data_IF_558829362373
#
_entry.id   IF_558829362373
#
_cell.length_a   1.000
_cell.length_b   1.000
_cell.length_c   1.000
_cell.angle_alpha   90.00
_cell.angle_beta   90.00
_cell.angle_gamma   90.00
#
_symmetry.space_group_name_H-M   'P 1'
#
loop_
_entity.id
_entity.type
_entity.pdbx_description
1 polymer ?
2 polymer ?
3 water ?
#
# COMPACT_ATOMS: atom_id res chain seq x y z
N UNK A 5 -30.73 -5.77 -6.86
CA UNK A 5 -30.87 -4.35 -7.15
C UNK A 5 -29.69 -3.55 -6.60
N UNK A 6 -29.39 -2.44 -7.27
CA UNK A 6 -28.18 -1.70 -6.96
C UNK A 6 -28.39 -0.75 -5.79
N UNK A 7 -27.29 -0.45 -5.12
CA UNK A 7 -27.31 0.58 -4.07
C UNK A 7 -27.97 1.85 -4.58
N UNK A 8 -27.54 2.33 -5.75
CA UNK A 8 -28.11 3.56 -6.29
C UNK A 8 -29.61 3.46 -6.44
N UNK A 9 -30.11 2.29 -6.84
CA UNK A 9 -31.56 2.15 -7.06
C UNK A 9 -32.34 2.10 -5.75
N UNK A 10 -31.72 1.71 -4.64
CA UNK A 10 -32.44 1.52 -3.39
C UNK A 10 -32.57 2.78 -2.56
N UNK A 11 -31.74 3.78 -2.80
CA UNK A 11 -31.74 4.96 -1.96
C UNK A 11 -31.76 6.22 -2.82
N UNK A 12 -32.57 7.21 -2.46
CA UNK A 12 -32.61 8.45 -3.24
C UNK A 12 -31.29 9.21 -3.15
N UNK A 13 -31.10 10.11 -4.10
CA UNK A 13 -29.86 10.88 -4.16
C UNK A 13 -29.58 11.60 -2.86
N UNK A 14 -30.59 12.28 -2.29
CA UNK A 14 -30.30 13.07 -1.10
C UNK A 14 -29.83 12.20 0.04
N UNK A 15 -30.30 10.95 0.12
CA UNK A 15 -29.83 10.08 1.19
C UNK A 15 -28.41 9.63 0.93
N UNK A 16 -28.10 9.27 -0.32
CA UNK A 16 -26.74 8.83 -0.63
C UNK A 16 -25.74 9.94 -0.38
N UNK A 17 -26.04 11.15 -0.85
CA UNK A 17 -25.11 12.24 -0.61
C UNK A 17 -25.03 12.60 0.87
N UNK A 18 -26.16 12.54 1.59
CA UNK A 18 -26.10 12.76 3.04
C UNK A 18 -25.12 11.80 3.71
N UNK A 19 -25.13 10.54 3.29
CA UNK A 19 -24.22 9.54 3.85
C UNK A 19 -22.77 9.87 3.53
N UNK A 20 -22.47 10.14 2.25
CA UNK A 20 -21.06 10.42 1.93
C UNK A 20 -20.58 11.70 2.60
N UNK A 21 -21.48 12.66 2.83
CA UNK A 21 -21.08 13.85 3.57
C UNK A 21 -20.81 13.52 5.02
N UNK A 22 -21.59 12.62 5.61
CA UNK A 22 -21.32 12.21 6.98
C UNK A 22 -19.97 11.52 7.09
N UNK A 23 -19.63 10.70 6.09
CA UNK A 23 -18.32 10.07 6.08
C UNK A 23 -17.22 11.11 5.93
N UNK A 24 -17.46 12.11 5.08
CA UNK A 24 -16.51 13.21 4.95
C UNK A 24 -16.23 13.88 6.30
N UNK A 25 -17.27 14.05 7.11
CA UNK A 25 -17.11 14.71 8.42
C UNK A 25 -16.42 13.78 9.42
N UNK A 26 -16.90 12.54 9.53
CA UNK A 26 -16.44 11.67 10.60
C UNK A 26 -15.13 10.98 10.25
N UNK A 27 -14.93 10.59 8.99
CA UNK A 27 -13.75 9.83 8.58
C UNK A 27 -13.14 10.49 7.35
N UNK A 28 -12.51 11.65 7.53
CA UNK A 28 -11.99 12.38 6.36
C UNK A 28 -10.91 11.64 5.59
N UNK A 29 -10.31 10.61 6.17
CA UNK A 29 -9.23 9.88 5.51
C UNK A 29 -9.70 8.55 4.93
N UNK A 30 -11.00 8.36 4.78
CA UNK A 30 -11.56 7.11 4.26
C UNK A 30 -12.36 7.40 2.99
N UNK A 31 -12.17 6.55 1.99
CA UNK A 31 -12.90 6.68 0.74
C UNK A 31 -14.19 5.87 0.85
N UNK A 32 -15.36 6.46 0.60
CA UNK A 32 -16.60 5.66 0.62
C UNK A 32 -16.79 4.99 -0.73
N UNK A 33 -16.85 3.65 -0.71
CA UNK A 33 -16.90 2.87 -1.94
C UNK A 33 -18.09 1.94 -1.89
N UNK A 34 -18.79 1.84 -3.02
CA UNK A 34 -19.82 0.83 -3.26
C UNK A 34 -19.20 -0.20 -4.20
N UNK A 35 -19.23 -1.47 -3.79
CA UNK A 35 -18.59 -2.53 -4.56
C UNK A 35 -19.62 -3.64 -4.80
N UNK A 36 -20.01 -3.82 -6.05
CA UNK A 36 -21.07 -4.74 -6.43
C UNK A 36 -20.62 -5.69 -7.54
N UNK A 37 -21.22 -6.88 -7.58
CA UNK A 37 -20.91 -7.85 -8.62
C UNK A 37 -21.47 -7.40 -9.97
N UNK A 38 -20.66 -7.54 -11.02
CA UNK A 38 -21.10 -7.23 -12.36
C UNK A 38 -22.16 -8.22 -12.84
N UNK A 39 -22.99 -7.76 -13.78
CA UNK A 39 -24.11 -8.53 -14.31
C UNK A 39 -23.71 -9.89 -14.90
N UNK A 40 -23.06 -9.88 -16.06
CA UNK A 40 -22.83 -11.10 -16.84
C UNK A 40 -21.56 -11.82 -16.38
N UNK A 41 -21.54 -12.21 -15.11
CA UNK A 41 -20.42 -12.99 -14.59
C UNK A 41 -20.92 -13.98 -13.56
N UNK A 42 -20.33 -15.18 -13.55
CA UNK A 42 -20.64 -16.18 -12.54
C UNK A 42 -19.72 -16.10 -11.33
N UNK A 43 -18.92 -15.04 -11.22
CA UNK A 43 -18.08 -14.81 -10.06
C UNK A 43 -18.96 -14.88 -8.81
N UNK A 44 -18.42 -15.28 -7.66
CA UNK A 44 -19.25 -15.33 -6.44
C UNK A 44 -19.82 -13.96 -6.08
N UNK A 45 -20.99 -13.99 -5.45
CA UNK A 45 -21.62 -12.77 -4.95
C UNK A 45 -20.90 -12.29 -3.69
N UNK A 46 -21.16 -11.04 -3.32
CA UNK A 46 -20.52 -10.45 -2.14
C UNK A 46 -21.59 -10.15 -1.10
N UNK A 47 -21.26 -10.40 0.16
CA UNK A 47 -22.26 -10.25 1.22
C UNK A 47 -22.53 -8.79 1.55
N UNK A 48 -21.52 -7.94 1.42
CA UNK A 48 -21.64 -6.53 1.78
C UNK A 48 -21.12 -5.68 0.64
N UNK A 49 -21.72 -4.50 0.45
CA UNK A 49 -21.38 -3.70 -0.71
C UNK A 49 -20.83 -2.32 -0.34
N UNK A 50 -20.92 -1.91 0.92
CA UNK A 50 -20.50 -0.57 1.32
C UNK A 50 -19.20 -0.68 2.10
N UNK A 51 -18.16 0.02 1.63
CA UNK A 51 -16.84 -0.06 2.24
C UNK A 51 -16.28 1.33 2.52
N UNK A 52 -15.56 1.43 3.63
CA UNK A 52 -14.74 2.59 3.95
C UNK A 52 -13.30 2.19 3.77
N UNK A 53 -12.62 2.78 2.80
CA UNK A 53 -11.31 2.34 2.34
C UNK A 53 -10.27 3.37 2.78
N UNK A 54 -9.22 2.96 3.49
CA UNK A 54 -8.16 3.92 3.82
C UNK A 54 -7.66 4.61 2.56
N UNK A 55 -7.53 5.95 2.65
CA UNK A 55 -7.30 6.73 1.43
C UNK A 55 -5.97 6.42 0.76
N UNK A 56 -5.03 5.76 1.44
CA UNK A 56 -3.72 5.50 0.84
C UNK A 56 -3.66 4.22 0.01
N UNK A 57 -4.69 3.38 0.03
CA UNK A 57 -4.60 2.08 -0.61
C UNK A 57 -4.44 2.18 -2.12
N UNK A 58 -3.73 1.23 -2.70
CA UNK A 58 -3.76 1.04 -4.14
C UNK A 58 -4.97 0.21 -4.53
N UNK A 59 -5.28 0.22 -5.83
CA UNK A 59 -6.33 -0.66 -6.36
C UNK A 59 -6.01 -2.12 -6.03
N UNK A 60 -4.74 -2.51 -6.20
CA UNK A 60 -4.36 -3.90 -5.93
C UNK A 60 -4.58 -4.31 -4.48
N UNK A 61 -4.28 -3.41 -3.55
CA UNK A 61 -4.55 -3.67 -2.14
C UNK A 61 -6.03 -3.80 -1.87
N UNK A 62 -6.84 -2.90 -2.45
CA UNK A 62 -8.29 -3.01 -2.34
C UNK A 62 -8.78 -4.33 -2.92
N UNK A 63 -8.26 -4.74 -4.08
CA UNK A 63 -8.70 -5.97 -4.71
C UNK A 63 -8.38 -7.17 -3.84
N UNK A 64 -7.21 -7.16 -3.20
CA UNK A 64 -6.86 -8.26 -2.29
C UNK A 64 -7.93 -8.45 -1.22
N UNK A 65 -8.43 -7.35 -0.66
CA UNK A 65 -9.46 -7.43 0.38
C UNK A 65 -10.78 -7.96 -0.20
N UNK A 66 -11.17 -7.48 -1.38
CA UNK A 66 -12.41 -7.96 -1.99
C UNK A 66 -12.32 -9.43 -2.31
N UNK A 67 -11.17 -9.88 -2.81
CA UNK A 67 -11.01 -11.30 -3.12
C UNK A 67 -11.20 -12.16 -1.88
N UNK A 68 -10.64 -11.73 -0.75
CA UNK A 68 -10.84 -12.45 0.51
C UNK A 68 -12.31 -12.46 0.90
N UNK A 69 -13.00 -11.33 0.72
CA UNK A 69 -14.39 -11.21 1.15
C UNK A 69 -15.30 -12.18 0.41
N UNK A 70 -15.03 -12.41 -0.88
CA UNK A 70 -15.90 -13.29 -1.64
C UNK A 70 -15.31 -14.70 -1.67
N UNK A 71 -14.23 -14.90 -0.91
CA UNK A 71 -13.54 -16.18 -0.77
C UNK A 71 -13.13 -16.74 -2.12
N UNK A 72 -12.63 -15.87 -2.98
CA UNK A 72 -12.14 -16.29 -4.29
C UNK A 72 -10.79 -17.01 -4.13
N UNK A 73 -10.61 -18.17 -4.74
CA UNK A 73 -9.32 -18.86 -4.66
C UNK A 73 -8.24 -18.13 -5.46
N UNK A 74 -6.97 -18.28 -5.09
CA UNK A 74 -5.93 -17.42 -5.66
C UNK A 74 -5.69 -17.62 -7.15
N UNK A 75 -6.09 -18.75 -7.71
CA UNK A 75 -5.88 -18.99 -9.13
C UNK A 75 -6.96 -18.35 -10.01
N UNK A 76 -8.07 -17.88 -9.45
CA UNK A 76 -9.21 -17.39 -10.23
C UNK A 76 -9.07 -15.91 -10.56
N UNK A 77 -9.65 -15.52 -11.71
CA UNK A 77 -9.56 -14.13 -12.15
C UNK A 77 -10.58 -13.25 -11.44
N UNK A 78 -10.21 -11.97 -11.28
CA UNK A 78 -11.18 -10.93 -10.93
C UNK A 78 -10.70 -9.64 -11.59
N UNK A 79 -11.67 -8.80 -11.97
CA UNK A 79 -11.44 -7.50 -12.58
C UNK A 79 -12.34 -6.50 -11.88
N UNK A 80 -11.80 -5.36 -11.49
CA UNK A 80 -12.58 -4.30 -10.88
C UNK A 80 -12.75 -3.20 -11.92
N UNK A 81 -13.99 -2.86 -12.24
CA UNK A 81 -14.30 -1.84 -13.23
C UNK A 81 -14.81 -0.58 -12.53
N UNK A 82 -14.48 0.56 -13.12
CA UNK A 82 -14.94 1.86 -12.64
C UNK A 82 -15.28 2.69 -13.87
N UNK A 83 -16.55 3.08 -14.01
CA UNK A 83 -16.88 4.08 -15.03
C UNK A 83 -16.49 3.58 -16.42
N UNK A 84 -16.77 2.30 -16.71
CA UNK A 84 -16.44 1.71 -18.00
C UNK A 84 -14.94 1.79 -18.29
N UNK A 85 -14.12 1.76 -17.24
CA UNK A 85 -12.68 1.66 -17.38
C UNK A 85 -12.18 0.51 -16.52
N UNK A 86 -10.97 0.07 -16.79
CA UNK A 86 -10.34 -1.00 -16.01
C UNK A 86 -9.03 -0.47 -15.42
N UNK A 87 -9.07 0.10 -14.23
CA UNK A 87 -7.87 0.75 -13.69
C UNK A 87 -6.79 -0.27 -13.35
N UNK A 88 -5.53 0.08 -13.58
CA UNK A 88 -4.45 -0.84 -13.21
C UNK A 88 -4.39 -1.01 -11.71
N UNK A 89 -3.92 -2.18 -11.28
CA UNK A 89 -3.82 -2.42 -9.84
C UNK A 89 -2.74 -1.56 -9.18
N UNK A 90 -1.80 -1.03 -9.96
CA UNK A 90 -0.86 -0.06 -9.41
C UNK A 90 -1.49 1.30 -9.09
N UNK A 91 -2.69 1.61 -9.59
CA UNK A 91 -3.24 2.95 -9.39
C UNK A 91 -3.63 3.17 -7.93
N UNK A 92 -3.57 4.44 -7.52
CA UNK A 92 -4.03 4.83 -6.19
C UNK A 92 -5.55 4.92 -6.16
N UNK A 93 -6.15 4.38 -5.11
CA UNK A 93 -7.59 4.54 -4.95
C UNK A 93 -7.97 6.01 -4.85
N UNK A 94 -7.11 6.84 -4.23
CA UNK A 94 -7.39 8.28 -4.12
C UNK A 94 -7.52 8.92 -5.50
N UNK A 95 -6.64 8.52 -6.42
CA UNK A 95 -6.69 9.01 -7.80
C UNK A 95 -7.94 8.52 -8.52
N UNK A 96 -8.29 7.24 -8.35
CA UNK A 96 -9.52 6.72 -8.94
C UNK A 96 -10.72 7.49 -8.42
N UNK A 97 -10.78 7.71 -7.11
CA UNK A 97 -11.85 8.50 -6.53
C UNK A 97 -11.94 9.86 -7.20
N UNK A 98 -10.81 10.58 -7.28
CA UNK A 98 -10.88 11.95 -7.76
C UNK A 98 -11.39 12.00 -9.20
N UNK A 99 -11.03 11.01 -10.01
CA UNK A 99 -11.42 11.03 -11.42
C UNK A 99 -12.84 10.52 -11.62
N UNK A 100 -13.26 9.52 -10.84
CA UNK A 100 -14.47 8.77 -11.17
C UNK A 100 -15.58 8.83 -10.14
N UNK A 101 -15.42 9.61 -9.07
CA UNK A 101 -16.45 9.69 -8.05
C UNK A 101 -17.81 10.10 -8.65
N UNK A 102 -18.87 9.57 -8.05
CA UNK A 102 -20.23 9.87 -8.44
C UNK A 102 -20.64 11.26 -7.93
N UNK A 103 -21.67 11.83 -8.56
CA UNK A 103 -22.24 13.07 -8.03
C UNK A 103 -22.68 12.91 -6.57
N UNK A 104 -22.98 11.68 -6.12
CA UNK A 104 -23.42 11.53 -4.75
C UNK A 104 -22.26 11.38 -3.78
N UNK A 105 -21.01 11.47 -4.26
CA UNK A 105 -19.84 11.44 -3.40
C UNK A 105 -19.25 10.06 -3.15
N UNK A 106 -19.94 8.99 -3.50
CA UNK A 106 -19.36 7.65 -3.45
C UNK A 106 -18.53 7.36 -4.71
N UNK A 107 -17.61 6.42 -4.57
CA UNK A 107 -16.97 5.79 -5.72
C UNK A 107 -17.66 4.44 -5.96
N UNK A 108 -18.19 4.25 -7.16
CA UNK A 108 -18.88 3.01 -7.53
C UNK A 108 -17.95 2.11 -8.32
N UNK A 109 -17.79 0.87 -7.86
CA UNK A 109 -17.00 -0.10 -8.60
C UNK A 109 -17.82 -1.37 -8.77
N UNK A 110 -17.52 -2.11 -9.83
CA UNK A 110 -18.12 -3.42 -10.03
C UNK A 110 -16.98 -4.41 -10.26
N UNK A 111 -17.21 -5.65 -9.85
CA UNK A 111 -16.21 -6.68 -10.05
C UNK A 111 -16.78 -7.82 -10.88
N UNK A 112 -15.90 -8.50 -11.61
CA UNK A 112 -16.33 -9.49 -12.59
C UNK A 112 -15.25 -10.54 -12.70
N UNK A 113 -15.65 -11.75 -13.11
CA UNK A 113 -14.65 -12.72 -13.50
C UNK A 113 -14.23 -12.65 -14.95
N UNK A 114 -14.80 -11.74 -15.75
CA UNK A 114 -14.50 -11.60 -17.17
C UNK A 114 -14.01 -10.18 -17.45
N UNK A 115 -13.02 -10.06 -18.32
CA UNK A 115 -12.49 -8.75 -18.71
C UNK A 115 -13.19 -8.35 -20.00
N UNK A 116 -14.15 -7.43 -19.88
CA UNK A 116 -14.95 -7.02 -21.04
C UNK A 116 -14.13 -6.29 -22.09
N UNK A 117 -12.95 -5.79 -21.74
CA UNK A 117 -12.07 -5.12 -22.71
C UNK A 117 -11.23 -6.09 -23.54
N UNK A 118 -11.32 -7.39 -23.28
CA UNK A 118 -10.61 -8.35 -24.08
C UNK A 118 -11.27 -8.61 -25.42
N UNK B 5 27.26 5.07 2.00
CA UNK B 5 26.55 4.08 2.80
C UNK B 5 27.46 3.42 3.82
N UNK B 6 27.14 3.58 5.10
CA UNK B 6 27.91 2.87 6.11
C UNK B 6 27.58 1.37 6.11
N UNK B 7 26.35 0.99 5.74
CA UNK B 7 26.07 -0.43 5.58
C UNK B 7 27.04 -1.06 4.58
N UNK B 8 27.27 -0.38 3.45
CA UNK B 8 28.19 -0.90 2.46
C UNK B 8 29.61 -0.98 2.99
N UNK B 9 30.01 -0.05 3.86
CA UNK B 9 31.37 -0.09 4.40
C UNK B 9 31.52 -1.14 5.50
N UNK B 10 30.42 -1.58 6.11
CA UNK B 10 30.53 -2.51 7.22
C UNK B 10 30.56 -3.97 6.80
N UNK B 11 30.07 -4.29 5.60
CA UNK B 11 30.00 -5.65 5.12
C UNK B 11 30.51 -5.71 3.68
N UNK B 12 31.32 -6.70 3.35
CA UNK B 12 31.83 -6.80 1.99
C UNK B 12 30.71 -7.09 1.00
N UNK B 13 30.92 -6.65 -0.24
CA UNK B 13 29.96 -6.87 -1.31
C UNK B 13 29.43 -8.31 -1.34
N UNK B 14 30.33 -9.31 -1.29
CA UNK B 14 29.87 -10.69 -1.48
C UNK B 14 28.91 -11.13 -0.38
N UNK B 15 29.12 -10.65 0.84
CA UNK B 15 28.21 -11.02 1.93
C UNK B 15 26.85 -10.35 1.76
N UNK B 16 26.83 -9.09 1.32
CA UNK B 16 25.55 -8.42 1.08
C UNK B 16 24.80 -9.07 -0.09
N UNK B 17 25.52 -9.41 -1.16
CA UNK B 17 24.86 -10.02 -2.31
C UNK B 17 24.27 -11.38 -1.94
N UNK B 18 25.02 -12.18 -1.17
CA UNK B 18 24.49 -13.47 -0.75
C UNK B 18 23.26 -13.30 0.12
N UNK B 19 23.23 -12.26 0.96
CA UNK B 19 22.07 -12.06 1.85
C UNK B 19 20.83 -11.67 1.05
N UNK B 20 20.97 -10.75 0.09
CA UNK B 20 19.81 -10.37 -0.70
C UNK B 20 19.31 -11.54 -1.54
N UNK B 21 20.22 -12.41 -1.97
CA UNK B 21 19.81 -13.60 -2.71
C UNK B 21 18.99 -14.54 -1.84
N UNK B 22 19.39 -14.73 -0.57
CA UNK B 22 18.61 -15.55 0.34
C UNK B 22 17.23 -14.96 0.55
N UNK B 23 17.17 -13.63 0.72
CA UNK B 23 15.90 -12.94 0.93
C UNK B 23 14.98 -13.11 -0.28
N UNK B 24 15.54 -12.99 -1.48
CA UNK B 24 14.74 -13.22 -2.68
C UNK B 24 14.12 -14.62 -2.67
N UNK B 25 14.88 -15.62 -2.20
CA UNK B 25 14.38 -16.99 -2.23
C UNK B 25 13.32 -17.23 -1.14
N UNK B 26 13.52 -16.68 0.05
CA UNK B 26 12.65 -16.92 1.19
C UNK B 26 11.43 -16.01 1.23
N UNK B 27 11.57 -14.75 0.79
CA UNK B 27 10.51 -13.74 0.90
C UNK B 27 10.30 -13.11 -0.47
N UNK B 28 9.66 -13.84 -1.39
CA UNK B 28 9.50 -13.29 -2.75
C UNK B 28 8.59 -12.08 -2.81
N UNK B 29 7.78 -11.82 -1.80
CA UNK B 29 6.91 -10.64 -1.83
C UNK B 29 7.39 -9.56 -0.88
N UNK B 30 8.67 -9.58 -0.52
CA UNK B 30 9.29 -8.52 0.24
C UNK B 30 10.52 -7.98 -0.49
N UNK B 31 10.86 -6.75 -0.15
CA UNK B 31 11.97 -6.01 -0.73
C UNK B 31 12.98 -5.77 0.37
N UNK B 32 14.28 -6.08 0.18
CA UNK B 32 15.28 -5.73 1.19
C UNK B 32 15.79 -4.32 1.00
N UNK B 33 15.55 -3.46 1.99
CA UNK B 33 15.82 -2.04 1.90
C UNK B 33 16.79 -1.62 3.00
N UNK B 34 17.76 -0.79 2.62
CA UNK B 34 18.65 -0.13 3.57
C UNK B 34 18.23 1.33 3.61
N UNK B 35 17.87 1.82 4.78
CA UNK B 35 17.35 3.18 4.93
C UNK B 35 18.25 3.96 5.88
N UNK B 36 18.93 5.00 5.37
CA UNK B 36 19.92 5.75 6.12
C UNK B 36 19.67 7.24 6.02
N UNK B 37 20.09 7.99 7.04
CA UNK B 37 19.85 9.43 7.10
C UNK B 37 20.83 10.19 6.19
N UNK B 38 20.32 11.19 5.49
CA UNK B 38 21.18 12.04 4.67
C UNK B 38 22.22 12.74 5.54
N UNK B 39 23.43 12.87 4.99
CA UNK B 39 24.58 13.31 5.78
C UNK B 39 24.30 14.63 6.51
N UNK B 40 24.04 15.69 5.75
CA UNK B 40 24.00 17.05 6.30
C UNK B 40 22.57 17.51 6.61
N UNK B 41 21.72 16.62 7.11
CA UNK B 41 20.33 16.97 7.40
C UNK B 41 20.08 16.93 8.90
N UNK B 42 19.28 17.88 9.38
CA UNK B 42 18.93 18.04 10.79
C UNK B 42 17.83 17.06 11.23
N UNK B 43 17.43 16.15 10.36
CA UNK B 43 16.32 15.24 10.64
C UNK B 43 16.75 14.21 11.67
N UNK B 44 15.86 13.73 12.53
CA UNK B 44 16.28 12.75 13.55
C UNK B 44 16.88 11.50 12.93
N UNK B 45 17.77 10.87 13.68
CA UNK B 45 18.38 9.62 13.25
C UNK B 45 17.42 8.45 13.46
N UNK B 46 17.63 7.39 12.70
CA UNK B 46 16.78 6.21 12.75
C UNK B 46 17.50 5.12 13.53
N UNK B 47 16.74 4.34 14.30
CA UNK B 47 17.34 3.36 15.19
C UNK B 47 17.81 2.11 14.43
N UNK B 48 17.08 1.71 13.40
CA UNK B 48 17.43 0.55 12.60
C UNK B 48 17.47 0.96 11.14
N UNK B 49 18.32 0.31 10.37
CA UNK B 49 18.51 0.65 8.98
C UNK B 49 18.14 -0.46 8.00
N UNK B 50 17.97 -1.70 8.46
CA UNK B 50 17.74 -2.87 7.60
C UNK B 50 16.28 -3.31 7.66
N UNK B 51 15.57 -3.22 6.54
CA UNK B 51 14.13 -3.45 6.51
C UNK B 51 13.75 -4.47 5.45
N UNK B 52 12.73 -5.27 5.76
CA UNK B 52 12.07 -6.11 4.78
C UNK B 52 10.70 -5.49 4.54
N UNK B 53 10.48 -4.97 3.34
CA UNK B 53 9.33 -4.13 3.02
C UNK B 53 8.37 -4.91 2.11
N UNK B 54 7.07 -4.93 2.40
CA UNK B 54 6.14 -5.53 1.44
C UNK B 54 6.30 -4.88 0.08
N UNK B 55 6.45 -5.71 -0.96
CA UNK B 55 6.75 -5.18 -2.28
C UNK B 55 5.56 -4.41 -2.86
N UNK B 56 4.37 -4.60 -2.32
CA UNK B 56 3.17 -3.90 -2.80
C UNK B 56 3.01 -2.49 -2.26
N UNK B 57 3.81 -2.08 -1.26
CA UNK B 57 3.67 -0.73 -0.72
C UNK B 57 4.00 0.32 -1.77
N UNK B 58 3.31 1.45 -1.69
CA UNK B 58 3.73 2.62 -2.45
C UNK B 58 4.87 3.31 -1.74
N UNK B 59 5.55 4.19 -2.48
CA UNK B 59 6.51 5.10 -1.85
C UNK B 59 5.87 5.88 -0.71
N UNK B 60 4.64 6.36 -0.92
CA UNK B 60 3.99 7.16 0.12
C UNK B 60 3.73 6.36 1.40
N UNK B 61 3.31 5.11 1.24
CA UNK B 61 3.12 4.24 2.39
C UNK B 61 4.44 3.99 3.10
N UNK B 62 5.51 3.74 2.34
CA UNK B 62 6.81 3.48 2.94
C UNK B 62 7.33 4.70 3.69
N UNK B 63 7.14 5.90 3.10
CA UNK B 63 7.61 7.12 3.76
C UNK B 63 6.89 7.31 5.10
N UNK B 64 5.61 6.95 5.15
CA UNK B 64 4.90 7.06 6.43
C UNK B 64 5.53 6.16 7.49
N UNK B 65 5.91 4.95 7.10
CA UNK B 65 6.55 4.05 8.05
C UNK B 65 7.85 4.65 8.58
N UNK B 66 8.64 5.24 7.68
CA UNK B 66 9.90 5.86 8.09
C UNK B 66 9.64 7.04 9.02
N UNK B 67 8.67 7.89 8.64
CA UNK B 67 8.29 9.01 9.49
C UNK B 67 7.96 8.54 10.91
N UNK B 68 7.17 7.48 11.02
CA UNK B 68 6.80 7.00 12.36
C UNK B 68 8.01 6.42 13.09
N UNK B 69 8.89 5.72 12.35
CA UNK B 69 10.07 5.11 12.96
C UNK B 69 10.96 6.16 13.61
N UNK B 70 11.11 7.32 12.98
CA UNK B 70 11.94 8.38 13.55
C UNK B 70 11.14 9.37 14.37
N UNK B 71 9.83 9.17 14.50
CA UNK B 71 8.96 10.02 15.31
C UNK B 71 8.99 11.47 14.83
N UNK B 72 8.95 11.66 13.52
CA UNK B 72 8.94 13.01 12.97
C UNK B 72 7.54 13.58 13.08
N UNK B 73 7.35 14.73 13.75
CA UNK B 73 6.00 15.27 13.88
C UNK B 73 5.41 15.57 12.53
N UNK B 74 4.08 15.48 12.40
CA UNK B 74 3.46 15.56 11.06
C UNK B 74 3.67 16.89 10.36
N UNK B 75 3.96 17.97 11.08
CA UNK B 75 4.12 19.26 10.41
C UNK B 75 5.46 19.41 9.70
N UNK B 76 6.44 18.56 10.02
CA UNK B 76 7.79 18.68 9.46
C UNK B 76 7.94 17.88 8.17
N UNK B 77 8.81 18.36 7.30
CA UNK B 77 9.03 17.76 6.00
C UNK B 77 9.91 16.53 6.10
N UNK B 78 9.68 15.58 5.21
CA UNK B 78 10.59 14.46 5.00
C UNK B 78 10.61 14.14 3.51
N UNK B 79 11.78 13.77 3.01
CA UNK B 79 11.98 13.43 1.61
C UNK B 79 12.81 12.16 1.59
N UNK B 80 12.52 11.27 0.64
CA UNK B 80 13.38 10.10 0.49
C UNK B 80 13.95 10.10 -0.91
N UNK B 81 15.21 9.70 -1.01
CA UNK B 81 15.93 9.68 -2.27
C UNK B 81 16.31 8.26 -2.62
N UNK B 82 16.22 7.94 -3.91
CA UNK B 82 16.76 6.72 -4.46
C UNK B 82 17.62 7.11 -5.64
N UNK B 83 18.89 6.71 -5.61
CA UNK B 83 19.84 7.09 -6.66
C UNK B 83 19.84 8.60 -6.86
N UNK B 84 19.81 9.34 -5.75
CA UNK B 84 19.89 10.80 -5.72
C UNK B 84 18.68 11.50 -6.31
N UNK B 85 17.56 10.81 -6.51
CA UNK B 85 16.35 11.43 -7.06
C UNK B 85 15.16 11.16 -6.15
N UNK B 86 14.15 12.03 -6.26
CA UNK B 86 12.93 11.90 -5.47
C UNK B 86 11.93 11.04 -6.19
N UNK B 87 11.64 9.82 -5.73
CA UNK B 87 10.65 8.99 -6.41
C UNK B 87 9.25 9.52 -6.17
N UNK B 88 8.34 9.34 -7.13
CA UNK B 88 6.97 9.80 -6.94
C UNK B 88 6.26 8.99 -5.85
N UNK B 89 5.41 9.69 -5.09
CA UNK B 89 4.72 9.07 -3.97
C UNK B 89 3.85 7.90 -4.42
N UNK B 90 3.35 7.94 -5.65
CA UNK B 90 2.49 6.85 -6.15
C UNK B 90 3.26 5.65 -6.66
N UNK B 91 4.58 5.76 -6.86
CA UNK B 91 5.35 4.64 -7.39
C UNK B 91 5.29 3.45 -6.44
N UNK B 92 5.23 2.24 -6.99
CA UNK B 92 5.26 1.05 -6.15
C UNK B 92 6.71 0.76 -5.75
N UNK B 93 6.90 0.32 -4.50
CA UNK B 93 8.24 -0.04 -4.08
C UNK B 93 8.83 -1.14 -4.98
N UNK B 94 7.99 -2.06 -5.46
CA UNK B 94 8.48 -3.12 -6.36
C UNK B 94 9.08 -2.52 -7.63
N UNK B 95 8.47 -1.45 -8.14
CA UNK B 95 9.01 -0.80 -9.34
C UNK B 95 10.32 -0.08 -9.02
N UNK B 96 10.36 0.63 -7.88
CA UNK B 96 11.59 1.33 -7.52
C UNK B 96 12.71 0.31 -7.37
N UNK B 97 12.40 -0.84 -6.77
CA UNK B 97 13.40 -1.89 -6.61
C UNK B 97 13.86 -2.41 -7.96
N UNK B 98 12.93 -2.75 -8.83
CA UNK B 98 13.30 -3.30 -10.13
C UNK B 98 14.21 -2.35 -10.89
N UNK B 99 14.01 -1.05 -10.73
CA UNK B 99 14.72 -0.05 -11.52
C UNK B 99 15.96 0.50 -10.83
N UNK B 100 16.04 0.47 -9.50
CA UNK B 100 17.10 1.18 -8.81
C UNK B 100 17.84 0.33 -7.78
N UNK B 101 17.57 -0.96 -7.72
CA UNK B 101 18.30 -1.81 -6.79
C UNK B 101 19.80 -1.75 -7.06
N UNK B 102 20.56 -1.89 -5.98
CA UNK B 102 22.02 -1.91 -6.04
C UNK B 102 22.52 -3.20 -6.66
N UNK B 103 23.78 -3.19 -7.11
CA UNK B 103 24.39 -4.42 -7.61
C UNK B 103 24.41 -5.51 -6.55
N UNK B 104 24.35 -5.15 -5.27
CA UNK B 104 24.34 -6.14 -4.21
C UNK B 104 22.94 -6.67 -3.92
N UNK B 105 21.93 -6.18 -4.64
CA UNK B 105 20.58 -6.68 -4.48
C UNK B 105 19.74 -5.95 -3.45
N UNK B 106 20.33 -5.07 -2.65
CA UNK B 106 19.55 -4.23 -1.75
C UNK B 106 19.06 -2.98 -2.48
N UNK B 107 17.95 -2.42 -2.00
CA UNK B 107 17.52 -1.07 -2.38
C UNK B 107 17.99 -0.09 -1.31
N UNK B 108 18.77 0.91 -1.71
CA UNK B 108 19.32 1.91 -0.80
C UNK B 108 18.48 3.18 -0.87
N UNK B 109 17.91 3.56 0.27
CA UNK B 109 17.09 4.75 0.41
C UNK B 109 17.80 5.70 1.36
N UNK B 110 17.78 6.99 1.04
CA UNK B 110 18.24 8.03 1.94
C UNK B 110 17.03 8.88 2.30
N UNK B 111 16.87 9.19 3.58
CA UNK B 111 15.79 10.08 3.98
C UNK B 111 16.39 11.36 4.55
N UNK B 112 15.65 12.47 4.38
CA UNK B 112 16.27 13.77 4.62
C UNK B 112 15.18 14.76 4.95
N UNK B 113 15.57 15.83 5.64
CA UNK B 113 14.69 16.97 5.83
C UNK B 113 14.73 17.99 4.71
N UNK B 114 15.61 17.78 3.74
CA UNK B 114 15.83 18.69 2.63
C UNK B 114 15.44 18.00 1.31
N UNK B 115 14.99 18.79 0.34
CA UNK B 115 14.53 18.23 -0.91
C UNK B 115 15.62 18.15 -1.98
N UNK B 116 16.89 18.32 -1.58
CA UNK B 116 18.03 18.05 -2.46
C UNK B 116 19.01 17.13 -1.75
N UNK B 117 19.68 16.29 -2.55
CA UNK B 117 20.70 15.40 -2.04
C UNK B 117 21.66 14.98 -3.15
N UNK C 1 39.61 -14.91 1.21
CA UNK C 1 38.46 -15.45 0.54
C UNK C 1 37.39 -15.88 1.54
N UNK C 2 37.86 -16.26 2.75
CA UNK C 2 36.95 -16.71 3.81
C UNK C 2 36.05 -15.58 4.24
N UNK C 3 36.53 -14.34 4.09
CA UNK C 3 35.74 -13.16 4.48
C UNK C 3 34.62 -12.85 3.49
N UNK C 4 34.62 -13.50 2.31
CA UNK C 4 33.57 -13.31 1.32
C UNK C 4 32.59 -14.46 1.28
N UNK C 5 32.79 -15.48 2.13
CA UNK C 5 31.91 -16.63 2.16
C UNK C 5 30.54 -16.26 2.70
N UNK C 6 29.52 -16.99 2.26
CA UNK C 6 28.18 -16.81 2.81
C UNK C 6 28.07 -17.29 4.25
N UNK C 7 29.05 -18.06 4.73
CA UNK C 7 29.05 -18.60 6.08
C UNK C 7 28.74 -17.55 7.13
N UNK C 8 27.92 -17.93 8.13
CA UNK C 8 27.91 -17.24 9.41
C UNK C 8 27.79 -18.28 10.52
N UNK C 9 28.68 -18.18 11.50
CA UNK C 9 28.53 -18.97 12.72
C UNK C 9 27.13 -18.73 13.27
N UNK C 10 26.45 -19.81 13.68
CA UNK C 10 25.04 -19.65 14.06
C UNK C 10 24.90 -18.67 15.21
N UNK C 11 25.93 -18.55 16.05
CA UNK C 11 25.85 -17.59 17.15
C UNK C 11 25.74 -16.17 16.65
N UNK C 12 26.46 -15.85 15.57
CA UNK C 12 26.38 -14.51 15.00
C UNK C 12 25.06 -14.30 14.26
N UNK C 13 24.53 -15.35 13.64
CA UNK C 13 23.23 -15.25 12.98
C UNK C 13 22.16 -14.78 13.93
N UNK C 14 22.25 -15.16 15.20
CA UNK C 14 21.22 -14.80 16.17
C UNK C 14 21.51 -13.54 16.98
N UNK C 15 22.74 -13.04 16.92
CA UNK C 15 23.12 -11.90 17.74
C UNK C 15 23.45 -10.65 16.94
N UNK C 16 23.54 -10.73 15.63
CA UNK C 16 23.99 -9.61 14.83
C UNK C 16 22.80 -8.85 14.23
N UNK C 17 23.08 -7.98 13.27
CA UNK C 17 22.06 -7.04 12.77
C UNK C 17 20.97 -7.79 12.03
N UNK C 18 19.76 -7.78 12.56
CA UNK C 18 18.60 -8.43 11.96
C UNK C 18 17.86 -7.47 11.04
N UNK C 19 17.09 -8.04 10.12
CA UNK C 19 16.09 -7.27 9.38
C UNK C 19 14.94 -6.87 10.29
N UNK C 20 14.45 -5.65 10.14
CA UNK C 20 13.17 -5.26 10.72
C UNK C 20 12.08 -5.53 9.68
N UNK C 21 11.07 -6.30 10.06
CA UNK C 21 9.99 -6.59 9.13
C UNK C 21 8.92 -5.49 9.24
N UNK C 22 8.54 -4.96 8.09
CA UNK C 22 7.47 -3.97 8.02
C UNK C 22 6.21 -4.71 7.60
N UNK C 23 5.11 -4.46 8.31
CA UNK C 23 3.84 -5.08 7.97
C UNK C 23 2.84 -4.00 7.62
N UNK C 24 1.76 -4.40 6.96
CA UNK C 24 0.75 -3.42 6.56
C UNK C 24 0.08 -2.80 7.77
N UNK C 25 0.02 -3.51 8.91
CA UNK C 25 -0.51 -2.89 10.11
C UNK C 25 0.31 -1.68 10.56
N UNK C 26 1.57 -1.58 10.14
CA UNK C 26 2.37 -0.41 10.49
C UNK C 26 1.92 0.87 9.78
N UNK C 27 0.95 0.77 8.88
CA UNK C 27 0.40 1.91 8.17
C UNK C 27 -0.73 2.56 8.96
N UNK C 28 -1.17 1.91 10.06
CA UNK C 28 -2.29 2.47 10.87
C UNK C 28 -1.64 3.48 11.85
N UNK D 7 -37.64 7.11 0.05
CA UNK D 7 -37.86 8.01 -1.09
C UNK D 7 -38.92 9.07 -0.80
N UNK D 8 -39.52 9.02 0.39
CA UNK D 8 -40.70 9.84 0.68
C UNK D 8 -40.39 11.09 1.50
N UNK D 9 -39.49 10.99 2.47
CA UNK D 9 -39.29 12.03 3.46
C UNK D 9 -37.92 12.67 3.30
N UNK D 10 -37.67 13.66 4.16
CA UNK D 10 -36.37 14.31 4.17
C UNK D 10 -35.30 13.26 4.42
N UNK D 11 -34.21 13.35 3.66
CA UNK D 11 -33.14 12.37 3.79
C UNK D 11 -32.43 12.49 5.13
N UNK D 12 -31.87 11.38 5.59
CA UNK D 12 -31.02 11.42 6.77
C UNK D 12 -29.73 10.67 6.48
N UNK D 13 -28.66 11.11 7.14
CA UNK D 13 -27.33 10.58 6.94
C UNK D 13 -27.10 9.25 7.64
N UNK D 14 -28.13 8.68 8.27
CA UNK D 14 -27.97 7.45 9.02
C UNK D 14 -27.60 6.27 8.14
N UNK D 15 -26.53 5.58 8.49
CA UNK D 15 -26.09 4.39 7.76
C UNK D 15 -26.66 3.16 8.46
N UNK D 16 -27.92 2.85 8.15
CA UNK D 16 -28.56 1.68 8.72
C UNK D 16 -28.01 0.39 8.10
N UNK D 17 -27.81 0.40 6.78
CA UNK D 17 -26.91 -0.55 6.14
C UNK D 17 -25.50 -0.06 6.44
N UNK D 18 -24.81 -0.74 7.36
CA UNK D 18 -23.55 -0.26 7.86
C UNK D 18 -22.44 -0.38 6.81
N UNK D 19 -21.44 0.50 6.92
CA UNK D 19 -20.22 0.34 6.14
C UNK D 19 -19.34 -0.77 6.71
N UNK D 20 -18.68 -1.50 5.83
CA UNK D 20 -17.56 -2.34 6.21
C UNK D 20 -16.29 -1.51 6.20
N UNK D 21 -15.55 -1.55 7.29
CA UNK D 21 -14.34 -0.75 7.41
C UNK D 21 -13.14 -1.64 7.08
N UNK D 22 -12.37 -1.24 6.08
CA UNK D 22 -11.13 -1.94 5.74
C UNK D 22 -9.99 -1.30 6.52
N UNK D 23 -9.26 -2.10 7.27
CA UNK D 23 -8.09 -1.62 7.99
C UNK D 23 -6.82 -2.09 7.29
N UNK D 24 -5.73 -1.35 7.51
CA UNK D 24 -4.46 -1.73 6.89
C UNK D 24 -4.04 -3.13 7.31
N UNK D 25 -4.37 -3.56 8.53
CA UNK D 25 -3.97 -4.90 8.93
C UNK D 25 -4.69 -5.98 8.12
N UNK D 26 -5.83 -5.65 7.49
CA UNK D 26 -6.47 -6.62 6.62
C UNK D 26 -5.60 -6.99 5.41
N UNK D 27 -4.56 -6.23 5.13
CA UNK D 27 -3.68 -6.53 4.03
C UNK D 27 -2.56 -7.51 4.39
N UNK D 28 -2.39 -7.83 5.73
CA UNK D 28 -1.31 -8.77 6.15
C UNK D 28 -1.86 -10.20 6.12
#
# INVERSE_FOLDING_TARGET
GSMKSTFKSEYPFEKRKAESERIADRFPNRIPVICEKAEKSDIPEIDKRKYLVPADLTVGQFVYVIRKRIMLPPEKAIFIFVNDTLPPTAALMSAIYQEHKDKDGFLYVTYSGENTFG
GSMKSTFKSEYPFEKRKAESERIADRFPNRIPVICEKAEKSDIPEIDKRKYLVPADLTVGQFVYVIRKRIMLPPEKAIFIFVNDTLPPTAALMSAIYQEHKDKDGFLYVTYSGENTFG
XDSESEFENVANAGSMEQFETIDHKDLX
XDSESEFENVANAGSMEQFETIDHKDLX
#
